data_IF_983226640978
#
_entry.id   IF_983226640978
#
_cell.length_a   1.000
_cell.length_b   1.000
_cell.length_c   1.000
_cell.angle_alpha   90.00
_cell.angle_beta   90.00
_cell.angle_gamma   90.00
#
_symmetry.space_group_name_H-M   'P 1'
#
loop_
_entity.id
_entity.type
_entity.pdbx_description
1 polymer ?
#
# COMPACT_ATOMS: atom_id res chain seq x y z
N UNK A 1 18.05 8.82 2.61
CA UNK A 1 17.56 7.43 2.94
C UNK A 1 17.32 6.87 1.65
N UNK A 2 17.44 5.09 1.14
CA UNK A 2 17.55 4.77 0.11
C UNK A 2 16.69 3.44 0.36
N UNK A 3 16.18 2.50 -1.01
CA UNK A 3 15.80 1.58 -1.33
C UNK A 3 17.05 0.20 -0.24
N UNK A 4 16.06 -0.98 -0.44
CA UNK A 4 17.29 -1.88 0.42
C UNK A 4 17.99 -2.26 -1.27
N UNK A 5 17.65 -1.96 -2.30
CA UNK A 5 18.81 -2.24 -3.29
C UNK A 5 19.90 -1.08 -3.40
N UNK A 6 19.77 0.05 -2.75
CA UNK A 6 20.81 0.94 -3.02
C UNK A 6 19.85 2.38 -4.24
N UNK A 7 19.34 2.08 -4.21
CA UNK A 7 18.75 3.31 -5.59
C UNK A 7 17.64 3.89 -4.21
N UNK A 8 18.26 5.57 -4.97
CA UNK A 8 17.62 6.60 -4.29
C UNK A 8 16.46 6.66 -4.13
N UNK A 9 15.82 7.10 -3.12
CA UNK A 9 14.14 7.80 -3.07
C UNK A 9 14.58 9.26 -3.01
N UNK A 10 13.82 9.73 -4.41
CA UNK A 10 13.72 10.86 -4.78
C UNK A 10 12.35 11.75 -4.90
N UNK A 11 11.27 11.29 -4.26
CA UNK A 11 10.12 11.61 -4.43
C UNK A 11 9.13 10.62 -3.40
N UNK A 12 8.08 11.83 -3.08
CA UNK A 12 7.19 11.08 -1.92
C UNK A 12 5.67 10.71 -3.14
N UNK A 13 4.97 9.73 -2.63
CA UNK A 13 3.85 9.59 -3.40
C UNK A 13 2.69 10.66 -2.96
N UNK A 14 2.01 11.41 -4.07
CA UNK A 14 0.66 12.42 -3.24
C UNK A 14 -0.80 11.87 -4.18
N UNK A 15 -1.25 12.06 -3.61
CA UNK A 15 -2.92 12.45 -4.04
C UNK A 15 -3.09 13.82 -3.96
N UNK A 16 -3.98 13.90 -5.06
CA UNK A 16 -4.70 15.51 -5.53
C UNK A 16 -6.07 15.59 -5.27
N UNK A 17 -7.18 15.87 -4.81
CA UNK A 17 -8.51 15.73 -5.45
C UNK A 17 -8.75 16.38 -6.70
N UNK A 18 -9.90 15.85 -7.07
CA UNK A 18 -10.48 16.06 -8.15
C UNK A 18 -11.92 16.20 -8.27
N UNK A 19 -12.30 17.32 -8.80
CA UNK A 19 -13.99 17.27 -9.18
C UNK A 19 -14.20 17.00 -10.97
N UNK A 20 -14.82 16.41 -10.80
CA UNK A 20 -15.95 15.86 -12.13
C UNK A 20 -17.11 16.04 -12.05
N UNK A 21 -17.57 16.52 -13.30
CA UNK A 21 -19.08 16.89 -13.86
C UNK A 21 -19.29 15.18 -13.27
N UNK A 22 -21.46 15.35 -13.74
CA UNK A 22 -21.67 14.42 -13.65
C UNK A 22 -23.26 14.38 -14.61
N UNK A 23 -23.57 13.62 -15.23
CA UNK A 23 -24.22 13.37 -16.38
C UNK A 23 -25.44 13.17 -15.81
N UNK A 24 -26.90 13.55 -15.64
CA UNK A 24 -27.64 12.42 -15.32
C UNK A 24 -28.58 11.69 -16.13
N UNK A 25 -29.23 10.73 -15.83
CA UNK A 25 -29.74 9.90 -16.81
C UNK A 25 -31.60 10.31 -17.02
N UNK A 26 -32.60 10.30 -17.17
CA UNK A 26 -33.81 10.30 -16.82
C UNK A 26 -34.42 9.49 -16.03
N UNK A 27 -34.18 8.43 -15.23
CA UNK A 27 -34.53 6.88 -14.28
C UNK A 27 -33.37 7.61 -13.34
N UNK A 28 -33.17 9.02 -13.26
CA UNK A 28 -32.45 9.65 -11.78
C UNK A 28 -31.06 8.82 -11.51
N UNK A 29 -30.76 7.64 -12.17
CA UNK A 29 -29.04 7.55 -12.56
C UNK A 29 -28.33 8.31 -12.65
N UNK A 30 -26.67 8.30 -12.49
CA UNK A 30 -25.43 9.00 -12.95
C UNK A 30 -24.56 8.40 -13.36
N UNK A 31 -23.53 9.00 -14.14
CA UNK A 31 -22.22 8.78 -15.36
C UNK A 31 -21.53 9.80 -14.80
N UNK A 32 -20.34 9.89 -14.39
CA UNK A 32 -19.31 10.70 -14.55
C UNK A 32 -19.21 10.91 -16.13
N UNK A 33 -18.76 12.25 -15.81
CA UNK A 33 -18.45 13.50 -16.87
C UNK A 33 -17.01 13.17 -17.13
N UNK A 34 -16.23 11.62 -17.73
CA UNK A 34 -15.13 11.93 -17.96
C UNK A 34 -14.22 12.76 -18.82
N UNK A 35 -14.66 14.04 -19.15
CA UNK A 35 -14.10 14.74 -20.06
C UNK A 35 -13.69 15.93 -19.39
N UNK A 36 -14.35 15.71 -18.43
CA UNK A 36 -14.00 17.65 -17.29
C UNK A 36 -13.53 17.20 -15.96
N UNK A 37 -12.32 16.17 -16.02
CA UNK A 37 -11.99 16.28 -14.48
C UNK A 37 -11.08 17.56 -14.34
N UNK A 38 -11.47 17.93 -13.16
CA UNK A 38 -10.36 19.50 -12.24
C UNK A 38 -10.12 18.95 -11.44
N UNK A 39 -8.42 18.72 -11.73
CA UNK A 39 -7.27 18.63 -10.64
C UNK A 39 -6.89 19.78 -9.48
N UNK A 40 -7.42 19.79 -7.99
CA UNK A 40 -6.98 20.61 -7.27
C UNK A 40 -5.93 20.42 -7.19
N UNK A 41 -5.02 20.91 -6.98
CA UNK A 41 -3.16 20.94 -7.30
C UNK A 41 -3.15 21.75 -5.86
N UNK A 42 -4.05 22.45 -5.11
CA UNK A 42 -3.27 23.07 -3.72
C UNK A 42 -3.84 21.92 -2.83
N UNK A 43 -4.93 20.78 -3.09
CA UNK A 43 -5.25 19.90 -2.19
C UNK A 43 -4.33 18.82 -1.97
N UNK A 44 -2.80 18.93 -2.54
CA UNK A 44 -1.77 17.87 -2.46
C UNK A 44 -1.50 17.64 -1.64
N UNK A 45 -1.47 16.42 -1.06
CA UNK A 45 -1.67 16.09 0.02
C UNK A 45 -0.31 14.38 -0.04
N UNK A 46 0.84 13.80 1.13
CA UNK A 46 1.66 12.97 0.50
C UNK A 46 0.94 11.50 1.04
N UNK A 47 0.66 10.75 0.03
CA UNK A 47 0.54 9.39 0.77
C UNK A 47 0.64 8.86 1.71
N UNK A 48 -0.43 8.81 2.57
CA UNK A 48 0.22 7.50 3.96
C UNK A 48 -0.46 6.55 3.63
N UNK A 49 0.46 5.47 3.78
CA UNK A 49 -0.17 3.77 3.91
C UNK A 49 -0.10 3.52 5.26
N UNK A 50 -0.75 3.02 6.00
CA UNK A 50 -0.53 2.05 7.21
C UNK A 50 0.06 3.52 8.50
N UNK A 51 -0.16 4.63 8.43
CA UNK A 51 0.90 5.44 9.42
C UNK A 51 2.26 5.85 8.58
N UNK A 52 2.30 5.26 7.21
CA UNK A 52 3.88 5.37 6.62
C UNK A 52 3.57 5.71 5.84
N UNK A 53 4.31 7.29 5.48
CA UNK A 53 4.77 7.80 4.38
C UNK A 53 5.28 6.97 3.08
N UNK A 54 4.41 6.95 1.93
CA UNK A 54 5.18 6.05 0.56
C UNK A 54 6.11 7.25 -0.45
N UNK A 55 6.90 6.08 -0.53
CA UNK A 55 7.98 6.95 -1.57
C UNK A 55 8.17 6.28 -3.10
N UNK A 56 8.87 6.64 -3.47
CA UNK A 56 9.10 6.30 -4.98
C UNK A 56 11.04 6.37 -4.89
N UNK A 57 11.25 5.40 -5.26
CA UNK A 57 13.07 5.19 -6.13
C UNK A 57 12.69 6.09 -7.32
N UNK A 58 14.27 6.30 -8.02
CA UNK A 58 14.25 6.51 -9.32
C UNK A 58 13.49 5.68 -10.92
N UNK A 59 13.59 4.30 -10.28
CA UNK A 59 13.36 3.51 -10.86
C UNK A 59 11.30 3.55 -11.22
N UNK A 60 10.81 4.38 -10.02
CA UNK A 60 9.41 4.09 -10.48
C UNK A 60 8.99 3.43 -9.14
N UNK A 61 9.54 2.62 -8.07
CA UNK A 61 8.88 1.61 -7.45
C UNK A 61 8.54 2.28 -6.47
N UNK A 62 7.67 1.99 -5.75
CA UNK A 62 6.63 1.96 -4.32
C UNK A 62 7.21 1.46 -3.29
N UNK A 63 7.77 2.26 -2.11
CA UNK A 63 8.37 1.92 -0.88
C UNK A 63 7.82 2.70 0.08
N UNK A 64 7.35 1.67 1.30
CA UNK A 64 6.85 2.57 2.80
C UNK A 64 7.88 3.04 3.35
N UNK A 65 8.11 3.79 4.36
CA UNK A 65 9.18 4.58 5.22
C UNK A 65 9.85 3.07 5.85
N UNK A 66 9.07 2.53 6.54
CA UNK A 66 10.10 1.24 7.28
C UNK A 66 10.52 0.43 6.91
N UNK A 67 10.94 0.20 5.03
CA UNK A 67 11.37 -0.50 4.13
C UNK A 67 12.85 0.21 3.40
N UNK A 68 12.53 1.61 3.77
CA UNK A 68 14.10 2.43 3.57
C UNK A 68 15.00 2.14 4.41
N UNK A 69 16.27 1.79 3.99
CA UNK A 69 17.48 1.79 4.28
C UNK A 69 18.44 2.93 5.05
N UNK A 70 18.92 3.96 5.89
CA UNK A 70 19.69 4.87 6.13
C UNK A 70 20.67 4.89 5.05
N UNK A 71 21.19 5.96 4.32
CA UNK A 71 22.15 6.56 3.16
C UNK A 71 23.50 5.70 3.05
N UNK A 72 23.85 5.16 4.47
CA UNK A 72 24.97 4.96 5.06
C UNK A 72 25.38 3.47 5.19
N UNK A 73 23.73 2.87 5.30
CA UNK A 73 23.57 1.11 5.43
C UNK A 73 24.17 0.70 3.86
N UNK A 74 24.43 -0.56 4.55
CA UNK A 74 25.23 -1.78 3.06
C UNK A 74 23.96 -2.11 2.57
N UNK A 75 23.55 -1.85 1.23
CA UNK A 75 22.65 -2.39 0.42
C UNK A 75 22.66 -3.80 0.96
N UNK A 76 21.32 -4.35 0.65
CA UNK A 76 20.78 -6.00 1.04
C UNK A 76 20.85 -6.46 -0.26
N UNK A 77 21.94 -7.94 -0.20
CA UNK A 77 21.82 -8.61 -1.31
C UNK A 77 20.23 -9.08 -2.10
N UNK A 78 20.24 -9.19 -3.17
CA UNK A 78 19.09 -9.25 -4.12
C UNK A 78 18.04 -10.62 -3.41
N UNK A 79 19.00 -11.40 -3.09
CA UNK A 79 18.08 -12.38 -2.19
C UNK A 79 17.06 -12.05 -1.06
N UNK A 80 17.71 -11.00 -0.56
CA UNK A 80 17.12 -10.25 0.61
C UNK A 80 15.72 -9.42 0.96
N UNK A 81 16.04 -9.06 -0.79
CA UNK A 81 15.12 -8.27 -1.01
C UNK A 81 13.87 -9.08 -1.57
N UNK A 82 13.00 -9.02 -0.91
CA UNK A 82 11.74 -9.89 -0.96
C UNK A 82 10.53 -9.28 -2.05
N UNK A 83 10.25 -9.88 -3.12
CA UNK A 83 9.71 -9.77 -3.94
C UNK A 83 8.29 -9.05 -3.48
N UNK A 84 7.81 -9.15 -2.73
CA UNK A 84 6.61 -8.75 -1.68
C UNK A 84 6.80 -7.74 -1.06
N UNK A 85 8.41 -6.66 -1.29
CA UNK A 85 8.76 -5.49 -1.39
C UNK A 85 7.84 -4.39 -1.75
N UNK A 86 8.14 -5.19 -3.07
CA UNK A 86 7.06 -4.03 -4.10
C UNK A 86 5.85 -4.19 -4.86
N UNK A 87 5.29 -5.20 -4.60
CA UNK A 87 4.31 -5.93 -5.26
C UNK A 87 2.92 -6.23 -3.52
N UNK A 88 1.92 -5.50 -3.96
CA UNK A 88 0.72 -5.03 -2.99
C UNK A 88 0.27 -6.63 -2.95
N UNK A 89 -0.19 -7.48 -3.79
CA UNK A 89 -0.72 -8.37 -4.01
C UNK A 89 0.28 -9.91 -3.36
N UNK A 90 1.31 -9.98 -3.41
CA UNK A 90 2.58 -10.19 -2.93
C UNK A 90 2.85 -10.41 -1.22
N UNK A 91 2.51 -8.82 -1.35
CA UNK A 91 2.79 -8.71 0.33
C UNK A 91 1.40 -8.99 1.15
N UNK A 92 0.17 -8.93 0.86
CA UNK A 92 -1.26 -9.79 1.43
C UNK A 92 -0.97 -11.39 1.24
N UNK A 93 -0.43 -11.71 0.52
CA UNK A 93 0.26 -13.55 0.76
C UNK A 93 0.99 -13.29 1.44
N UNK A 94 2.08 -12.92 1.81
CA UNK A 94 3.25 -13.08 2.81
C UNK A 94 2.38 -12.89 4.17
N UNK A 95 1.78 -11.89 4.25
CA UNK A 95 1.30 -11.38 5.89
C UNK A 95 0.15 -12.46 6.38
N UNK A 96 -0.19 -13.07 5.29
CA UNK A 96 -1.34 -14.46 5.46
C UNK A 96 -0.63 -15.55 5.87
N UNK A 97 0.98 -15.83 5.00
CA UNK A 97 1.42 -16.72 5.69
C UNK A 97 2.07 -16.60 6.61
N UNK A 98 2.83 -15.42 7.30
CA UNK A 98 3.24 -14.93 8.71
C UNK A 98 2.19 -15.36 9.80
N UNK A 99 1.06 -14.57 9.63
CA UNK A 99 0.08 -14.98 10.78
C UNK A 99 0.06 -16.26 11.09
N UNK A 100 -0.75 -17.18 9.73
CA UNK A 100 -0.43 -18.63 9.38
C UNK A 100 0.70 -19.23 10.78
N UNK A 101 2.07 -18.94 10.04
CA UNK A 101 3.14 -19.29 10.97
C UNK A 101 2.96 -18.84 12.52
N UNK A 102 2.57 -17.74 12.95
CA UNK A 102 2.60 -17.10 14.14
C UNK A 102 1.57 -17.89 14.88
N UNK A 103 0.28 -18.08 14.54
CA UNK A 103 -0.85 -19.36 14.72
C UNK A 103 -0.54 -19.90 15.33
N UNK A 104 0.30 -21.19 14.10
CA UNK A 104 0.54 -22.49 14.27
C UNK A 104 2.05 -22.84 15.57
N UNK A 105 2.69 -21.70 15.49
CA UNK A 105 3.62 -21.33 16.46
C UNK A 105 2.58 -21.59 17.46
N UNK A 106 2.25 -20.51 17.64
CA UNK A 106 1.61 -19.69 19.54
C UNK A 106 0.49 -20.44 19.86
N UNK A 107 -0.02 -21.25 18.92
CA UNK A 107 -1.76 -22.51 19.05
C UNK A 107 -1.31 -23.64 18.97
N UNK A 108 -0.30 -24.30 18.20
CA UNK A 108 -0.18 -25.21 17.63
C UNK A 108 -1.49 -25.41 16.89
N UNK A 109 -1.98 -25.03 16.23
CA UNK A 109 -3.07 -24.96 15.18
C UNK A 109 -2.53 -24.64 13.77
N UNK A 110 -2.86 -24.82 12.71
CA UNK A 110 -3.04 -24.82 11.34
C UNK A 110 -4.02 -23.94 11.63
N UNK A 111 -4.44 -23.00 10.96
CA UNK A 111 -5.27 -21.55 10.78
C UNK A 111 -6.00 -22.17 9.26
N UNK A 112 -7.53 -22.84 9.69
CA UNK A 112 -7.86 -23.23 7.97
C UNK A 112 -8.56 -21.79 7.56
N UNK A 113 -7.91 -21.87 6.25
CA UNK A 113 -8.07 -20.74 5.44
C UNK A 113 -10.05 -20.52 5.80
N UNK A 114 -10.61 -20.99 5.85
CA UNK A 114 -12.15 -20.72 6.12
C UNK A 114 -12.98 -20.33 7.44
N UNK A 115 -11.68 -20.17 8.05
CA UNK A 115 -11.99 -19.29 9.36
C UNK A 115 -11.25 -18.30 9.48
N UNK A 116 -10.10 -18.30 8.42
CA UNK A 116 -9.27 -17.07 7.96
C UNK A 116 -9.91 -15.96 7.58
N UNK A 117 -11.58 -16.06 7.23
CA UNK A 117 -12.62 -14.88 6.91
C UNK A 117 -12.31 -13.68 7.42
N UNK A 118 -12.58 -13.83 9.52
CA UNK A 118 -12.27 -12.20 10.11
C UNK A 118 -10.84 -12.01 10.13
N UNK A 119 -9.71 -12.70 10.09
CA UNK A 119 -8.58 -12.23 10.03
C UNK A 119 -7.62 -11.88 8.83
N UNK A 120 -8.32 -12.34 7.55
CA UNK A 120 -8.09 -11.96 6.27
C UNK A 120 -8.85 -10.33 6.25
N UNK A 121 -10.18 -10.30 6.85
CA UNK A 121 -10.62 -9.39 7.16
C UNK A 121 -10.37 -7.85 7.88
N UNK A 122 -9.75 -8.42 8.87
CA UNK A 122 -8.86 -7.76 10.15
C UNK A 122 -7.79 -7.32 9.70
N UNK A 123 -7.00 -8.12 8.73
CA UNK A 123 -5.57 -7.58 8.00
C UNK A 123 -5.91 -6.76 6.95
N UNK A 124 -6.83 -6.94 6.36
CA UNK A 124 -7.28 -5.96 5.43
C UNK A 124 -7.97 -4.60 5.62
N UNK A 125 -9.11 -4.65 6.77
CA UNK A 125 -9.10 -3.94 7.42
C UNK A 125 -8.08 -3.08 8.26
N UNK A 126 -7.11 -3.76 8.91
CA UNK A 126 -6.02 -2.87 9.62
C UNK A 126 -4.94 -1.86 8.39
N UNK A 127 -4.93 -2.56 7.43
CA UNK A 127 -4.40 -2.15 5.95
C UNK A 127 -4.94 -0.57 5.83
N UNK A 128 -6.48 -0.60 5.83
CA UNK A 128 -7.47 -0.10 5.60
C UNK A 128 -8.13 0.69 6.50
N UNK A 129 -7.77 0.78 7.94
CA UNK A 129 -7.95 1.81 8.78
C UNK A 129 -6.87 2.17 9.64
N UNK A 130 -5.44 1.60 9.07
CA UNK A 130 -4.37 2.73 9.43
C UNK A 130 -4.30 3.65 8.22
N UNK A 131 -5.62 4.03 7.72
CA UNK A 131 -5.66 5.42 6.87
C UNK A 131 -6.36 6.09 8.05
N UNK A 132 -5.70 6.88 8.82
CA UNK A 132 -6.68 8.18 9.51
C UNK A 132 -7.76 8.81 8.60
N UNK A 133 -8.96 9.00 9.24
CA UNK A 133 -10.05 10.11 8.56
C UNK A 133 -9.31 11.52 8.49
#
# INVERSE_FOLDING_TARGET
MKAPDGTAIDRTKEVILGECGINWDDDGSYDFDGTGTVPDWDSQETVTIAGQTVFFDEAGREWLQSQLIPEAADELPADQIKPWYVDRALRRVEIVNTVQALMERTTGKKLAVKDCQYLTRAVTLLLDRSEPE
#
